data_IF_807158260164
#
_entry.id   IF_807158260164
#
_cell.length_a   1.000
_cell.length_b   1.000
_cell.length_c   1.000
_cell.angle_alpha   90.00
_cell.angle_beta   90.00
_cell.angle_gamma   90.00
#
_symmetry.space_group_name_H-M   'P 1'
#
loop_
_entity.id
_entity.type
_entity.pdbx_description
1 polymer ?
#
# COMPACT_ATOMS: atom_id res chain seq x y z
N UNK A 1 2.98 -15.26 -14.33
CA UNK A 1 2.95 -13.52 -14.61
C UNK A 1 1.64 -13.37 -13.24
N UNK A 2 1.94 -12.15 -12.99
CA UNK A 2 0.81 -11.02 -11.99
C UNK A 2 0.07 -10.36 -12.33
N UNK A 3 -1.40 -10.31 -11.89
CA UNK A 3 -1.87 -9.16 -12.51
C UNK A 3 -2.06 -7.90 -11.44
N UNK A 4 -1.39 -6.64 -11.98
CA UNK A 4 -2.14 -5.68 -10.82
C UNK A 4 -3.25 -4.49 -11.03
N UNK A 5 -3.97 -4.94 -10.10
CA UNK A 5 -5.13 -4.50 -10.34
C UNK A 5 -5.19 -3.39 -10.21
N UNK A 6 -5.20 -1.85 -11.38
CA UNK A 6 -5.10 -0.48 -10.91
C UNK A 6 -6.40 0.19 -11.08
N UNK A 7 -6.96 0.94 -10.15
CA UNK A 7 -7.87 1.56 -10.04
C UNK A 7 -8.03 3.21 -8.87
N UNK A 8 -9.54 3.57 -9.79
CA UNK A 8 -9.74 4.61 -8.58
C UNK A 8 -10.27 4.56 -7.48
N UNK A 9 -9.69 4.82 -6.22
CA UNK A 9 -9.95 4.64 -5.06
C UNK A 9 -10.15 6.08 -4.50
N UNK A 10 -10.46 7.01 -5.43
CA UNK A 10 -11.02 8.26 -4.91
C UNK A 10 -11.99 8.02 -4.04
N UNK A 11 -12.81 8.75 -3.14
CA UNK A 11 -14.13 9.17 -2.61
C UNK A 11 -14.43 10.47 -3.14
N UNK A 12 -15.65 10.43 -2.76
CA UNK A 12 -16.46 11.47 -3.28
C UNK A 12 -15.84 12.99 -2.68
N UNK A 13 -15.88 12.96 -1.36
CA UNK A 13 -15.03 14.10 -0.77
C UNK A 13 -13.31 14.50 -1.04
N UNK A 14 -12.70 13.62 -1.80
CA UNK A 14 -11.22 13.42 -2.22
C UNK A 14 -11.40 14.90 -3.26
N UNK A 15 -10.07 15.90 -3.20
CA UNK A 15 -10.08 17.24 -4.19
C UNK A 15 -9.47 16.59 -4.64
N UNK A 16 -8.55 15.35 -4.93
CA UNK A 16 -7.75 14.89 -6.16
C UNK A 16 -8.15 13.26 -6.26
N UNK A 17 -7.41 13.10 -7.33
CA UNK A 17 -8.04 11.41 -7.79
C UNK A 17 -6.56 10.91 -7.21
N UNK A 18 -7.17 9.61 -6.51
CA UNK A 18 -6.53 8.48 -5.80
C UNK A 18 -6.16 7.39 -6.58
N UNK A 19 -5.66 7.49 -7.07
CA UNK A 19 -5.01 6.16 -7.98
C UNK A 19 -4.15 4.64 -7.08
N UNK A 20 -5.30 2.91 -6.80
CA UNK A 20 -4.35 2.45 -6.07
C UNK A 20 -4.12 1.20 -7.11
N UNK A 21 -3.16 0.74 -7.22
CA UNK A 21 -2.18 -0.71 -7.06
C UNK A 21 -2.39 -1.51 -6.76
N UNK A 22 -3.12 -2.85 -6.81
CA UNK A 22 -2.89 -4.30 -6.09
C UNK A 22 -2.80 -5.57 -6.59
N UNK A 23 -1.64 -5.86 -5.69
CA UNK A 23 -1.20 -7.31 -6.44
C UNK A 23 -2.62 -8.01 -6.58
N UNK A 24 -2.43 -9.36 -7.40
CA UNK A 24 -3.52 -10.35 -7.56
C UNK A 24 -3.41 -11.02 -5.68
N UNK A 25 -2.47 -10.56 -5.12
CA UNK A 25 -2.48 -12.17 -4.26
C UNK A 25 -3.11 -11.14 -2.76
N UNK A 26 -3.58 -9.63 -3.14
CA UNK A 26 -4.40 -8.54 -2.31
C UNK A 26 -2.81 -7.99 -1.62
N UNK A 27 -1.82 -7.46 -2.05
CA UNK A 27 -0.64 -7.17 -1.54
C UNK A 27 -1.10 -5.36 -2.36
N UNK A 28 -1.29 -5.19 -1.29
CA UNK A 28 -1.17 -3.19 -2.15
C UNK A 28 0.74 -3.03 -2.22
N UNK A 29 0.69 -2.62 -3.62
CA UNK A 29 1.81 -1.66 -3.86
C UNK A 29 1.97 -0.88 -3.27
N UNK A 30 0.81 0.61 -3.86
CA UNK A 30 1.56 1.94 -3.59
C UNK A 30 -0.59 2.39 -4.55
N UNK A 31 -0.63 3.46 -3.57
CA UNK A 31 -1.82 4.67 -3.59
C UNK A 31 -1.35 5.70 -3.87
N UNK A 32 -1.59 6.06 -5.26
CA UNK A 32 -0.53 7.62 -6.14
C UNK A 32 -1.75 9.08 -6.18
N UNK A 33 -1.60 10.26 -5.58
CA UNK A 33 -2.59 11.13 -5.78
C UNK A 33 -1.91 11.79 -6.29
N UNK A 34 -2.90 12.00 -8.03
CA UNK A 34 -3.10 12.74 -9.04
C UNK A 34 -3.79 14.36 -8.56
N UNK A 35 -3.04 15.18 -9.27
CA UNK A 35 -3.49 16.64 -9.30
C UNK A 35 -4.10 16.73 -10.60
N UNK A 36 -5.18 17.62 -10.76
CA UNK A 36 -5.82 18.08 -12.05
C UNK A 36 -5.23 18.17 -13.60
N UNK A 37 -3.66 18.17 -13.33
CA UNK A 37 -3.05 18.31 -14.35
C UNK A 37 -1.86 16.97 -15.13
N UNK A 38 -2.14 15.95 -13.88
CA UNK A 38 -1.05 14.82 -14.22
C UNK A 38 -2.20 13.73 -14.13
N UNK A 39 -3.41 14.06 -13.61
CA UNK A 39 -4.24 12.91 -13.46
C UNK A 39 -4.66 12.43 -14.76
N UNK A 40 -4.91 12.98 -16.04
CA UNK A 40 -5.05 12.47 -17.72
C UNK A 40 -3.96 11.77 -17.99
N UNK A 41 -2.82 11.75 -17.05
CA UNK A 41 -1.74 10.75 -17.13
C UNK A 41 -1.71 8.91 -16.52
N UNK A 42 -2.45 9.14 -15.42
CA UNK A 42 -2.50 7.91 -14.89
C UNK A 42 -2.42 6.15 -15.23
N UNK A 43 -3.02 6.22 -16.53
CA UNK A 43 -2.66 4.80 -17.45
C UNK A 43 -1.70 4.85 -17.59
N UNK A 44 -1.26 5.56 -18.48
CA UNK A 44 0.83 5.92 -18.44
C UNK A 44 1.41 5.72 -16.98
N UNK A 45 1.21 6.15 -16.23
CA UNK A 45 2.24 6.53 -14.84
C UNK A 45 2.27 5.15 -14.20
N UNK A 46 0.76 4.04 -14.45
CA UNK A 46 0.46 3.16 -14.09
C UNK A 46 0.94 1.64 -14.85
N UNK A 47 1.58 1.94 -16.05
CA UNK A 47 1.75 0.68 -16.79
C UNK A 47 0.99 0.49 -17.91
N UNK A 48 -0.36 0.89 -17.77
CA UNK A 48 -1.29 0.48 -18.54
C UNK A 48 -1.50 0.75 -19.86
N UNK A 49 -0.55 2.11 -20.26
CA UNK A 49 -0.17 2.78 -21.70
C UNK A 49 1.43 2.53 -21.33
N UNK A 50 1.64 2.74 -22.91
CA UNK A 50 3.23 2.63 -23.31
C UNK A 50 3.76 3.72 -23.51
N UNK A 51 3.18 4.89 -23.89
CA UNK A 51 3.53 6.01 -24.26
C UNK A 51 2.63 7.36 -23.45
N UNK A 52 3.62 8.03 -23.21
CA UNK A 52 3.04 9.30 -22.77
C UNK A 52 3.23 10.37 -24.06
N UNK A 53 1.97 11.13 -24.47
CA UNK A 53 1.58 11.54 -25.12
C UNK A 53 3.17 12.74 -26.11
N UNK A 54 2.91 12.83 -27.23
CA UNK A 54 4.14 13.78 -27.62
C UNK A 54 4.41 15.32 -26.98
N UNK A 55 3.22 15.59 -26.80
CA UNK A 55 3.02 17.33 -26.39
C UNK A 55 3.30 17.27 -24.89
N UNK A 56 3.21 16.57 -23.83
CA UNK A 56 3.08 16.70 -22.88
C UNK A 56 4.10 17.86 -21.75
N UNK A 57 3.62 18.85 -21.61
CA UNK A 57 4.84 19.91 -21.08
C UNK A 57 5.34 19.16 -19.69
N UNK A 58 6.79 19.88 -19.78
CA UNK A 58 8.11 18.92 -19.10
C UNK A 58 7.44 18.73 -17.36
N UNK A 59 6.47 20.07 -17.00
CA UNK A 59 5.75 20.24 -15.62
C UNK A 59 5.11 18.96 -14.52
N UNK A 60 4.75 18.55 -15.92
CA UNK A 60 3.77 17.20 -16.38
C UNK A 60 4.05 15.93 -16.00
N UNK A 61 5.26 15.82 -17.63
CA UNK A 61 5.77 14.67 -17.89
C UNK A 61 6.64 14.21 -16.90
N UNK A 62 7.53 14.65 -16.33
CA UNK A 62 8.74 15.04 -15.11
C UNK A 62 8.10 13.86 -14.25
N UNK A 63 7.13 14.40 -13.46
CA UNK A 63 7.02 13.59 -12.51
C UNK A 63 5.84 12.16 -12.71
N UNK A 64 5.13 12.47 -13.52
CA UNK A 64 4.48 11.64 -14.29
C UNK A 64 4.97 10.27 -14.24
N UNK A 65 6.65 10.43 -15.20
CA UNK A 65 7.87 9.59 -15.74
C UNK A 65 8.82 9.10 -14.46
N UNK A 66 8.79 10.17 -13.57
CA UNK A 66 8.99 9.39 -11.94
C UNK A 66 8.36 8.60 -11.38
N UNK A 67 6.97 8.85 -11.30
CA UNK A 67 6.02 7.66 -10.67
C UNK A 67 6.05 6.80 -11.19
N UNK A 68 6.01 6.28 -12.57
CA UNK A 68 6.24 5.30 -13.14
C UNK A 68 7.17 4.33 -13.00
N UNK A 69 8.45 4.98 -13.08
CA UNK A 69 10.18 4.60 -12.90
C UNK A 69 9.79 4.02 -11.09
N UNK A 70 9.07 4.86 -10.11
CA UNK A 70 9.20 4.05 -8.94
C UNK A 70 7.99 2.86 -8.84
N UNK A 71 7.18 3.02 -9.60
CA UNK A 71 6.34 2.02 -9.58
C UNK A 71 6.77 0.45 -10.22
N UNK A 72 7.14 1.14 -10.94
CA UNK A 72 7.75 -0.43 -12.04
C UNK A 72 8.78 -1.48 -11.56
N UNK A 73 10.16 -0.13 -10.27
CA UNK A 73 10.69 -0.64 -9.50
C UNK A 73 10.12 -1.34 -8.17
N UNK A 74 8.37 -0.53 -8.04
CA UNK A 74 8.21 -2.00 -6.79
C UNK A 74 7.75 -3.16 -7.35
N UNK A 75 6.90 -2.96 -8.39
CA UNK A 75 6.53 -4.35 -9.06
C UNK A 75 7.64 -4.89 -9.38
N UNK A 76 8.76 -4.94 -9.76
CA UNK A 76 9.49 -5.58 -10.18
C UNK A 76 10.41 -6.10 -8.54
N UNK A 77 10.03 -5.83 -7.77
CA UNK A 77 10.66 -5.67 -6.01
C UNK A 77 9.97 -6.74 -5.68
N UNK A 78 8.23 -6.52 -5.84
CA UNK A 78 7.68 -7.37 -5.24
C UNK A 78 6.97 -8.96 -6.22
N UNK A 79 7.25 -8.95 -7.54
CA UNK A 79 6.83 -9.88 -8.50
C UNK A 79 8.09 -10.26 -9.20
N UNK A 80 9.36 -9.66 -9.15
CA UNK A 80 10.50 -9.83 -10.25
C UNK A 80 10.39 -8.96 -11.60
N UNK A 81 11.32 -8.66 -12.48
CA UNK A 81 11.00 -8.33 -13.70
C UNK A 81 10.38 -8.95 -14.79
N UNK A 82 9.49 -8.54 -15.63
CA UNK A 82 8.97 -9.09 -16.36
C UNK A 82 7.75 -10.14 -15.86
N UNK A 83 7.68 -10.39 -14.68
CA UNK A 83 6.68 -11.25 -13.91
C UNK A 83 5.25 -10.86 -13.27
N UNK A 84 4.76 -9.44 -13.88
CA UNK A 84 3.67 -8.56 -13.60
C UNK A 84 3.63 -8.04 -14.68
N UNK A 85 1.80 -7.60 -14.72
CA UNK A 85 0.99 -6.86 -15.99
C UNK A 85 0.20 -6.26 -15.12
N UNK A 86 0.05 -4.71 -15.21
CA UNK A 86 -1.20 -3.75 -15.07
C UNK A 86 -2.63 -4.13 -15.68
N UNK A 87 -3.45 -3.79 -14.99
CA UNK A 87 -4.26 -4.06 -15.47
C UNK A 87 -5.96 -3.03 -14.79
N UNK A 88 -5.82 -1.61 -15.50
CA UNK A 88 -6.69 -0.85 -15.38
C UNK A 88 -8.25 -1.28 -15.16
N UNK A 89 -9.09 -1.46 -13.72
CA UNK A 89 -10.06 -2.03 -13.81
C UNK A 89 -11.15 -0.90 -13.70
N UNK A 90 -12.46 -0.77 -14.15
CA UNK A 90 -13.35 0.40 -14.17
C UNK A 90 -14.25 -0.32 -12.81
N UNK A 91 -14.40 0.74 -12.08
CA UNK A 91 -15.76 0.18 -11.15
C UNK A 91 -17.17 0.00 -11.48
N UNK A 92 -18.10 -1.04 -11.04
CA UNK A 92 -19.06 -1.93 -11.19
C UNK A 92 -19.16 -2.92 -11.10
N UNK A 93 -20.44 -2.78 -10.42
CA UNK A 93 -21.10 -4.55 -9.62
C UNK A 93 -20.83 -5.68 -11.16
N UNK A 94 -21.18 -5.92 -12.27
CA UNK A 94 -21.00 -6.23 -13.22
C UNK A 94 -19.32 -6.48 -13.82
N UNK A 95 -18.72 -5.94 -12.92
CA UNK A 95 -17.29 -5.91 -13.28
C UNK A 95 -16.73 -6.79 -12.50
N UNK A 96 -16.20 -8.45 -13.27
CA UNK A 96 -15.54 -9.67 -12.54
C UNK A 96 -14.22 -8.90 -11.75
N UNK A 97 -13.34 -8.71 -12.28
CA UNK A 97 -12.16 -8.15 -12.24
C UNK A 97 -12.18 -6.77 -10.75
N UNK A 98 -12.77 -6.20 -10.82
CA UNK A 98 -13.30 -4.92 -9.96
C UNK A 98 -13.67 -5.82 -8.71
N UNK A 99 -14.85 -6.97 -8.49
CA UNK A 99 -15.02 -7.63 -7.60
C UNK A 99 -14.50 -8.30 -6.61
N UNK A 100 -13.49 -9.12 -7.50
CA UNK A 100 -12.18 -9.97 -7.40
C UNK A 100 -11.32 -8.91 -6.42
N UNK A 101 -11.04 -8.00 -7.04
CA UNK A 101 -9.68 -6.71 -6.98
C UNK A 101 -10.65 -6.38 -5.36
N UNK A 102 -12.02 -6.00 -5.13
CA UNK A 102 -12.27 -5.17 -3.84
C UNK A 102 -12.15 -6.68 -2.77
N UNK A 103 -12.60 -7.41 -3.30
CA UNK A 103 -12.52 -8.90 -2.38
C UNK A 103 -11.10 -9.34 -1.44
N UNK A 104 -10.44 -9.28 -2.42
CA UNK A 104 -8.55 -9.27 -2.02
C UNK A 104 -8.35 -8.21 -1.19
N UNK A 105 -8.45 -6.68 -1.29
CA UNK A 105 -8.48 -5.60 -0.99
C UNK A 105 -9.01 -5.45 0.47
N UNK A 106 -10.42 -6.11 0.59
CA UNK A 106 -11.26 -6.26 2.12
C UNK A 106 -10.84 -7.58 2.92
N UNK A 107 -10.25 -8.50 2.36
CA UNK A 107 -9.60 -10.09 3.06
C UNK A 107 -8.35 -9.61 3.70
N UNK A 108 -7.62 -8.48 3.23
CA UNK A 108 -6.22 -7.89 3.47
C UNK A 108 -6.45 -6.87 4.47
N UNK A 109 -7.75 -6.08 4.32
CA UNK A 109 -7.85 -4.95 5.39
C UNK A 109 -8.39 -5.89 6.74
N UNK A 110 -9.04 -6.84 7.01
CA UNK A 110 -9.55 -7.62 7.77
C UNK A 110 -8.14 -8.74 8.54
N UNK A 111 -7.42 -9.26 7.85
CA UNK A 111 -5.96 -10.00 8.30
C UNK A 111 -4.94 -8.83 8.60
N UNK A 112 -4.47 -7.67 8.40
CA UNK A 112 -4.14 -6.64 9.17
C UNK A 112 -4.66 -5.87 10.26
N UNK A 113 -6.07 -6.64 10.43
CA UNK A 113 -6.66 -5.49 11.59
C UNK A 113 -6.90 -6.87 12.56
N UNK A 114 -6.28 -7.44 12.89
CA UNK A 114 -4.98 -8.22 13.81
C UNK A 114 -4.29 -6.64 14.62
N UNK A 115 -5.01 -6.00 15.37
CA UNK A 115 -4.48 -4.77 15.81
C UNK A 115 -3.29 -4.88 15.81
N UNK A 116 -2.50 -3.73 15.32
CA UNK A 116 -1.50 -3.52 15.19
C UNK A 116 -0.88 -3.47 16.85
N UNK A 117 -0.12 -3.84 17.69
CA UNK A 117 0.31 -3.41 19.16
C UNK A 117 0.46 -1.55 18.61
N UNK A 118 -0.23 -0.89 19.32
CA UNK A 118 -0.47 0.60 19.49
C UNK A 118 0.76 0.35 21.05
N UNK A 119 1.90 0.73 20.67
CA UNK A 119 2.96 1.06 21.49
C UNK A 119 2.13 2.35 22.24
N UNK A 120 1.21 2.24 23.61
CA UNK A 120 0.48 3.42 24.11
C UNK A 120 1.79 3.90 24.91
N UNK A 121 1.71 4.99 24.95
CA UNK A 121 2.70 6.22 25.66
C UNK A 121 3.19 4.92 27.17
N UNK A 122 1.75 4.42 27.25
CA UNK A 122 1.79 3.61 28.55
C UNK A 122 3.54 2.23 28.61
N UNK A 123 3.27 2.32 27.22
CA UNK A 123 4.38 0.79 26.84
C UNK A 123 5.33 1.35 26.54
N UNK A 124 5.77 2.47 25.95
CA UNK A 124 6.55 2.90 25.63
C UNK A 124 7.57 3.83 26.90
N UNK A 125 6.89 3.87 27.92
CA UNK A 125 7.51 4.88 29.55
C UNK A 125 7.73 3.56 30.20
N UNK A 126 7.20 2.28 30.03
CA UNK A 126 7.66 1.17 30.85
C UNK A 126 9.01 0.48 30.35
N UNK A 127 8.97 0.45 28.38
CA UNK A 127 10.21 0.43 28.15
C UNK A 127 11.87 1.50 28.52
N UNK A 128 10.98 2.72 28.16
CA UNK A 128 12.25 4.36 28.78
C UNK A 128 12.35 2.99 30.57
N UNK A 129 11.62 3.26 31.29
CA UNK A 129 11.51 2.35 33.00
C UNK A 129 12.77 1.47 32.70
N UNK A 130 12.56 1.00 32.18
CA UNK A 130 13.51 -0.85 32.33
C UNK A 130 14.69 -0.40 31.41
N UNK A 131 14.82 0.83 30.55
CA UNK A 131 15.83 0.53 29.92
C UNK A 131 16.48 2.02 30.35
N UNK A 132 16.12 3.15 31.34
CA UNK A 132 16.81 3.90 31.80
C UNK A 132 16.89 3.76 33.46
N UNK A 133 15.65 2.96 33.99
CA UNK A 133 15.95 2.56 35.40
C UNK A 133 16.73 1.96 35.83
N UNK A 134 17.09 1.90 36.70
CA UNK A 134 17.97 1.07 37.76
C UNK A 134 17.98 0.02 37.72
N UNK A 135 18.75 -1.38 38.03
CA UNK A 135 18.27 -3.04 38.22
C UNK A 135 17.45 -2.94 39.37
N UNK A 136 16.66 -3.59 38.21
CA UNK A 136 15.35 -4.33 39.01
C UNK A 136 16.12 -5.17 40.27
N UNK A 137 15.91 -5.04 41.39
CA UNK A 137 16.57 -5.65 42.30
C UNK A 137 15.73 -8.03 42.34
N UNK A 138 16.87 -8.90 41.99
CA UNK A 138 16.30 -9.92 41.92
C UNK A 138 15.22 -10.60 42.48
N UNK A 139 14.10 -11.28 42.10
CA UNK A 139 12.81 -11.59 42.33
C UNK A 139 13.02 -12.93 43.46
N UNK A 140 12.53 -12.74 44.37
CA UNK A 140 12.57 -13.60 45.68
C UNK A 140 11.82 -14.86 45.07
N UNK A 141 12.58 -16.00 45.23
CA UNK A 141 12.67 -17.41 44.54
C UNK A 141 10.98 -18.24 45.50
N UNK A 142 10.52 -18.48 44.32
CA UNK A 142 9.46 -19.72 44.56
C UNK A 142 9.34 -20.01 45.82
N UNK A 143 8.66 -20.63 46.48
CA UNK A 143 8.53 -21.22 47.60
C UNK A 143 7.44 -22.34 47.33
N UNK A 144 7.64 -23.67 46.99
CA UNK A 144 6.92 -24.75 46.65
C UNK A 144 6.09 -25.37 47.81
N UNK A 145 5.05 -25.57 47.75
CA UNK A 145 4.50 -26.22 49.00
C UNK A 145 3.66 -26.99 48.26
N UNK A 146 4.19 -28.38 48.52
CA UNK A 146 3.44 -30.09 48.10
C UNK A 146 3.06 -30.21 49.71
N UNK A 147 2.34 -30.21 50.04
CA UNK A 147 1.23 -31.58 50.31
C UNK A 147 -0.24 -30.68 50.44
#
# INVERSE_FOLDING_TARGET
>A
MKTIFIFNDSRHTDLSTHMTALGEDGRRVATIVFDRNTEPHYEYAFGCKHELGANVDASISIPVNDTRRDLFASYDRMYGAGNWMPLLIQPGADNVEWRHALELYRARAETVGASEPRFSVAALLRIFDAVLGTPAAPAPSADRVVH
#
